data_IF_570693570580
#
_entry.id   IF_570693570580
#
_cell.length_a   1.000
_cell.length_b   1.000
_cell.length_c   1.000
_cell.angle_alpha   90.00
_cell.angle_beta   90.00
_cell.angle_gamma   90.00
#
_symmetry.space_group_name_H-M   'P 1'
#
loop_
_entity.id
_entity.type
_entity.pdbx_description
1 polymer ?
#
# COMPACT_ATOMS: atom_id res chain seq x y z
N UNK A 1 -0.43 -4.41 -23.00
CA UNK A 1 0.97 -3.97 -21.87
C UNK A 1 2.29 -3.89 -22.00
N UNK A 2 2.73 -5.54 -22.49
CA UNK A 2 4.32 -5.63 -22.78
C UNK A 2 4.58 -4.63 -24.06
N UNK A 3 3.70 -4.88 -25.41
CA UNK A 3 4.53 -4.08 -26.71
C UNK A 3 3.97 -2.50 -26.26
N UNK A 4 3.46 -2.21 -25.53
CA UNK A 4 3.48 -0.38 -25.10
C UNK A 4 4.67 -0.07 -24.43
N UNK A 5 5.03 -0.92 -23.22
CA UNK A 5 6.08 -0.67 -22.69
C UNK A 5 7.30 -0.88 -23.30
N UNK A 6 7.52 -1.98 -23.95
CA UNK A 6 8.67 -2.13 -25.05
C UNK A 6 8.57 -0.88 -26.07
N UNK A 7 7.60 -0.52 -26.68
CA UNK A 7 7.05 1.10 -27.85
C UNK A 7 7.89 2.04 -26.97
N UNK A 8 7.58 2.27 -25.61
CA UNK A 8 7.71 3.59 -25.20
C UNK A 8 9.25 3.44 -24.48
N UNK A 9 9.68 2.00 -24.32
CA UNK A 9 11.28 2.35 -24.06
C UNK A 9 12.25 2.22 -25.11
N UNK A 10 11.64 1.59 -26.17
CA UNK A 10 12.53 1.82 -27.45
C UNK A 10 12.85 3.22 -27.79
N UNK A 11 11.25 4.04 -27.54
CA UNK A 11 10.80 5.69 -28.02
C UNK A 11 11.80 6.17 -27.35
N UNK A 12 12.10 5.85 -25.86
CA UNK A 12 12.85 6.55 -25.32
C UNK A 12 14.28 6.70 -24.98
N UNK A 13 14.75 5.56 -25.49
CA UNK A 13 16.10 5.15 -25.74
C UNK A 13 17.10 5.66 -27.07
N UNK A 14 15.96 5.96 -28.00
CA UNK A 14 16.20 6.61 -29.20
C UNK A 14 16.38 7.96 -29.04
N UNK A 15 15.41 8.80 -28.72
CA UNK A 15 14.96 10.09 -28.24
C UNK A 15 16.03 10.48 -27.23
N UNK A 16 16.95 9.99 -26.13
CA UNK A 16 17.68 10.41 -25.03
C UNK A 16 18.74 9.85 -26.00
N UNK A 17 19.32 8.72 -26.41
CA UNK A 17 20.64 8.57 -27.38
C UNK A 17 20.37 10.10 -28.41
N UNK A 18 19.56 10.53 -29.30
CA UNK A 18 19.65 11.56 -30.35
C UNK A 18 20.29 12.96 -29.39
N UNK A 19 19.44 13.07 -28.39
CA UNK A 19 19.29 14.37 -27.80
C UNK A 19 21.07 14.72 -26.97
N UNK A 20 22.00 13.09 -26.55
CA UNK A 20 23.17 12.82 -25.86
C UNK A 20 23.77 12.87 -27.25
N UNK A 21 23.45 12.81 -28.37
CA UNK A 21 24.92 12.79 -29.61
C UNK A 21 24.51 14.10 -30.39
N UNK A 22 23.42 14.84 -30.28
CA UNK A 22 23.00 15.82 -31.14
C UNK A 22 22.51 17.10 -30.11
N UNK A 23 22.99 17.28 -29.29
CA UNK A 23 22.41 18.31 -28.32
C UNK A 23 22.52 19.40 -29.08
N UNK A 24 22.23 20.05 -30.39
CA UNK A 24 22.46 20.99 -30.88
C UNK A 24 21.22 21.14 -32.04
N UNK A 25 20.71 19.63 -32.44
CA UNK A 25 19.64 19.72 -33.55
C UNK A 25 18.62 19.85 -33.59
N UNK A 26 17.74 19.77 -32.49
CA UNK A 26 16.27 20.51 -31.73
C UNK A 26 16.52 21.74 -31.91
N UNK A 27 17.36 22.86 -31.72
CA UNK A 27 17.13 23.84 -31.27
C UNK A 27 17.59 24.68 -32.83
N UNK A 28 18.37 23.70 -33.70
CA UNK A 28 18.67 24.20 -34.99
C UNK A 28 17.64 24.08 -35.94
N UNK A 29 16.96 23.14 -35.68
CA UNK A 29 15.30 22.59 -36.24
C UNK A 29 14.28 23.86 -36.02
N UNK A 30 14.65 24.11 -34.95
CA UNK A 30 13.22 24.90 -34.19
C UNK A 30 13.73 26.55 -34.22
N UNK A 31 14.71 26.86 -34.93
CA UNK A 31 15.41 28.00 -35.56
C UNK A 31 15.41 28.51 -33.40
N UNK A 32 15.85 27.99 -32.62
CA UNK A 32 16.49 28.56 -31.73
C UNK A 32 17.72 28.80 -31.22
N UNK A 33 18.08 29.55 -30.11
CA UNK A 33 19.32 29.93 -29.64
C UNK A 33 19.87 28.17 -29.22
N UNK A 34 21.33 28.45 -29.31
CA UNK A 34 21.72 26.97 -28.50
C UNK A 34 21.74 27.29 -27.14
N UNK A 35 21.29 26.29 -26.66
CA UNK A 35 21.89 26.35 -24.98
C UNK A 35 22.90 26.65 -24.75
N UNK A 36 23.06 27.69 -23.95
CA UNK A 36 24.57 27.75 -23.01
C UNK A 36 25.21 26.55 -22.71
N UNK A 37 24.90 25.48 -22.05
CA UNK A 37 25.17 24.49 -21.67
C UNK A 37 25.02 22.91 -21.99
N UNK A 38 25.29 22.81 -23.54
CA UNK A 38 24.41 21.80 -23.79
C UNK A 38 24.69 20.48 -23.18
N UNK A 39 25.54 20.57 -21.90
CA UNK A 39 25.46 19.02 -21.31
C UNK A 39 24.84 19.15 -20.66
N UNK A 40 23.41 19.80 -19.75
CA UNK A 40 22.23 19.84 -19.13
C UNK A 40 21.07 19.17 -20.66
N UNK A 41 21.51 19.65 -21.31
CA UNK A 41 20.32 19.21 -22.95
C UNK A 41 20.82 17.35 -22.47
N UNK A 42 21.83 17.07 -22.80
CA UNK A 42 22.51 15.70 -22.91
C UNK A 42 21.96 15.37 -21.81
N UNK A 43 21.99 15.33 -20.35
CA UNK A 43 21.78 14.79 -19.37
C UNK A 43 20.21 14.88 -19.30
N UNK A 44 19.45 15.01 -19.68
CA UNK A 44 17.96 15.29 -19.82
C UNK A 44 17.99 13.81 -20.91
N UNK A 45 18.49 14.09 -21.94
CA UNK A 45 18.35 12.51 -22.77
C UNK A 45 19.12 11.79 -21.98
N UNK A 46 20.34 11.57 -20.91
CA UNK A 46 20.32 10.57 -20.58
C UNK A 46 19.24 10.07 -19.59
N UNK A 47 18.81 10.52 -18.87
CA UNK A 47 17.81 10.49 -18.05
C UNK A 47 16.65 9.87 -18.99
N UNK A 48 16.48 10.39 -19.85
CA UNK A 48 15.07 9.45 -20.73
C UNK A 48 15.51 8.35 -21.28
N UNK A 49 16.49 8.31 -21.63
CA UNK A 49 16.64 6.94 -21.91
C UNK A 49 16.86 5.56 -20.68
N UNK A 50 17.58 6.12 -19.80
CA UNK A 50 17.29 5.51 -18.23
C UNK A 50 16.22 5.21 -18.14
N UNK A 51 15.09 6.05 -18.21
CA UNK A 51 13.31 5.25 -18.08
C UNK A 51 13.17 5.04 -19.15
N UNK A 52 13.97 4.74 -20.53
CA UNK A 52 13.26 3.75 -21.72
C UNK A 52 13.48 2.55 -21.13
N UNK A 53 15.23 2.33 -20.12
CA UNK A 53 15.42 1.02 -19.87
C UNK A 53 14.57 0.46 -18.78
N UNK A 54 14.00 1.05 -18.05
CA UNK A 54 13.10 1.02 -17.19
C UNK A 54 12.16 0.29 -17.23
N UNK A 55 11.25 0.52 -18.49
CA UNK A 55 9.83 0.88 -19.31
C UNK A 55 10.45 -0.90 -20.08
N UNK A 56 11.31 -1.58 -20.50
CA UNK A 56 11.63 -2.50 -20.85
C UNK A 56 11.58 -3.39 -19.73
N UNK A 57 12.73 -2.89 -19.01
CA UNK A 57 12.47 -4.20 -17.68
C UNK A 57 10.74 -4.16 -17.04
N UNK A 58 9.91 -3.23 -17.00
CA UNK A 58 8.80 -3.35 -16.84
C UNK A 58 7.56 -4.81 -17.46
N UNK A 59 8.27 -3.98 -18.36
CA UNK A 59 7.43 -4.95 -20.11
C UNK A 59 7.64 -6.41 -19.84
N UNK A 60 8.61 -6.90 -18.87
CA UNK A 60 8.20 -8.08 -18.49
C UNK A 60 7.65 -9.05 -17.61
N UNK A 61 6.79 -8.13 -17.05
CA UNK A 61 6.29 -8.55 -15.84
C UNK A 61 5.52 -6.76 -15.32
N UNK A 62 4.47 -6.17 -15.92
CA UNK A 62 4.26 -5.24 -15.68
C UNK A 62 3.48 -4.75 -14.09
N UNK A 63 3.00 -5.82 -13.90
CA UNK A 63 2.41 -6.47 -12.32
C UNK A 63 2.84 -5.67 -11.23
N UNK A 64 4.42 -6.82 -11.17
CA UNK A 64 4.72 -6.49 -10.22
C UNK A 64 5.98 -5.00 -10.54
N UNK A 65 6.26 -4.80 -11.33
CA UNK A 65 6.81 -3.37 -11.97
C UNK A 65 6.16 -2.67 -11.85
N UNK A 66 5.43 -2.17 -11.61
CA UNK A 66 3.97 -1.34 -11.73
C UNK A 66 4.63 0.22 -11.29
N UNK A 67 5.97 0.33 -10.04
CA UNK A 67 6.08 2.00 -9.63
C UNK A 67 7.40 2.07 -10.41
N UNK A 68 7.89 0.96 -11.76
CA UNK A 68 8.51 2.23 -12.72
C UNK A 68 7.48 2.78 -13.67
N UNK A 69 6.73 1.92 -14.12
CA UNK A 69 5.71 2.87 -14.46
C UNK A 69 4.79 3.73 -14.39
N UNK A 70 4.80 4.11 -12.84
CA UNK A 70 4.23 4.87 -12.38
C UNK A 70 4.86 5.96 -12.70
N UNK A 71 6.07 5.86 -11.91
CA UNK A 71 7.44 7.24 -12.22
C UNK A 71 7.49 7.44 -13.30
N UNK A 72 7.56 6.80 -14.29
CA UNK A 72 7.62 7.41 -15.54
C UNK A 72 6.47 8.00 -15.93
N UNK A 73 5.13 7.37 -15.48
CA UNK A 73 4.10 8.12 -16.02
C UNK A 73 4.35 9.76 -15.26
N UNK A 74 4.52 10.03 -14.08
CA UNK A 74 4.05 11.09 -13.48
C UNK A 74 5.44 12.01 -13.98
N UNK A 75 6.78 11.48 -14.74
CA UNK A 75 7.16 12.29 -15.25
C UNK A 75 6.40 12.87 -16.76
N UNK A 76 6.03 12.05 -16.99
CA UNK A 76 5.38 12.43 -18.76
C UNK A 76 3.87 13.12 -18.34
N UNK A 77 3.27 13.18 -17.28
CA UNK A 77 2.38 14.13 -16.47
C UNK A 77 2.91 15.75 -16.35
N UNK A 78 4.16 15.60 -15.28
CA UNK A 78 4.70 17.28 -15.38
C UNK A 78 5.73 17.85 -16.26
N UNK A 79 6.12 16.38 -17.42
CA UNK A 79 6.60 17.42 -17.99
C UNK A 79 5.86 18.45 -19.28
N UNK A 80 4.53 17.95 -19.49
CA UNK A 80 3.69 18.95 -20.25
C UNK A 80 3.23 20.55 -19.35
N UNK A 81 3.30 19.93 -18.16
CA UNK A 81 2.55 20.83 -17.29
C UNK A 81 3.36 21.47 -16.99
N UNK A 82 4.76 21.33 -16.88
CA UNK A 82 6.19 22.56 -17.21
C UNK A 82 6.00 23.21 -18.40
N UNK A 83 5.69 22.31 -19.44
CA UNK A 83 5.05 23.31 -20.72
C UNK A 83 4.59 23.87 -21.39
N UNK A 84 3.49 24.05 -20.41
CA UNK A 84 2.18 24.82 -20.29
C UNK A 84 2.86 26.07 -19.41
N UNK A 85 3.28 26.21 -18.37
CA UNK A 85 4.14 27.07 -18.00
C UNK A 85 4.64 27.81 -18.42
N UNK A 86 5.93 27.47 -19.39
CA UNK A 86 7.15 27.50 -20.32
C UNK A 86 6.75 29.10 -21.53
N UNK A 87 5.37 27.95 -22.08
CA UNK A 87 4.60 28.70 -23.25
C UNK A 87 4.14 29.63 -22.97
N UNK A 88 2.75 29.56 -21.88
CA UNK A 88 2.67 31.09 -20.98
C UNK A 88 3.26 31.69 -20.77
N UNK A 89 4.60 31.74 -20.24
CA UNK A 89 5.46 32.82 -20.09
C UNK A 89 6.37 33.45 -21.22
N UNK A 90 5.86 32.75 -22.23
CA UNK A 90 7.03 32.90 -23.16
C UNK A 90 8.83 32.90 -23.41
N UNK A 91 8.86 32.08 -22.66
CA UNK A 91 10.11 31.19 -22.89
C UNK A 91 10.03 30.26 -23.73
N UNK A 92 9.56 29.68 -24.16
CA UNK A 92 9.81 28.77 -25.66
C UNK A 92 8.65 28.97 -26.36
N UNK A 93 9.25 28.80 -27.63
CA UNK A 93 8.51 28.86 -28.65
C UNK A 93 7.16 27.60 -28.68
N UNK A 94 6.02 27.24 -29.24
CA UNK A 94 5.39 26.73 -29.54
C UNK A 94 5.45 25.49 -30.12
N UNK A 95 6.31 25.81 -31.54
CA UNK A 95 7.23 24.44 -31.88
C UNK A 95 7.54 23.49 -31.12
N UNK A 96 8.67 24.02 -29.86
CA UNK A 96 8.99 22.98 -29.30
C UNK A 96 8.26 22.20 -28.24
N UNK A 97 6.60 22.46 -28.00
CA UNK A 97 5.78 21.47 -27.42
C UNK A 97 5.19 20.51 -28.32
N UNK A 98 5.53 20.58 -29.42
CA UNK A 98 5.23 19.38 -30.43
C UNK A 98 5.66 18.24 -29.53
N UNK A 99 7.16 18.28 -29.10
CA UNK A 99 8.27 17.36 -28.40
C UNK A 99 7.17 16.49 -27.38
N UNK A 100 6.40 17.29 -27.15
CA UNK A 100 5.77 17.24 -26.19
C UNK A 100 4.44 15.85 -26.28
N UNK A 101 4.37 16.61 -27.37
CA UNK A 101 2.75 15.20 -27.86
C UNK A 101 3.77 13.59 -28.25
N UNK A 102 4.82 13.16 -28.64
CA UNK A 102 5.17 12.22 -28.82
C UNK A 102 5.87 11.83 -27.89
N UNK A 103 6.82 12.47 -26.71
CA UNK A 103 7.40 12.40 -25.55
C UNK A 103 6.31 11.48 -24.32
N UNK A 104 5.32 12.22 -24.38
CA UNK A 104 4.35 12.10 -23.11
C UNK A 104 3.42 12.27 -23.37
N UNK A 105 2.01 13.05 -24.45
CA UNK A 105 0.90 12.60 -24.40
C UNK A 105 0.51 11.25 -25.15
N UNK A 106 0.98 11.07 -26.16
CA UNK A 106 0.39 9.87 -26.97
C UNK A 106 0.73 8.63 -25.82
N UNK A 107 1.34 8.56 -24.53
CA UNK A 107 1.75 7.45 -23.38
C UNK A 107 0.91 7.67 -22.44
N UNK A 108 -0.03 8.65 -22.05
CA UNK A 108 -1.31 9.01 -21.07
C UNK A 108 -1.99 7.93 -20.38
N UNK A 109 -2.75 7.30 -22.18
CA UNK A 109 -3.66 6.71 -22.30
C UNK A 109 -3.06 5.11 -21.61
N UNK A 110 -2.73 4.81 -22.81
CA UNK A 110 -1.81 3.55 -22.40
C UNK A 110 -1.42 3.34 -21.35
N UNK A 111 -0.54 4.23 -20.43
CA UNK A 111 0.10 4.20 -19.30
C UNK A 111 -0.42 4.15 -17.86
N UNK A 112 -1.80 5.05 -18.39
CA UNK A 112 -3.23 4.92 -17.53
C UNK A 112 -3.69 3.49 -17.71
N UNK A 113 -4.07 3.03 -18.11
CA UNK A 113 -4.61 1.90 -18.75
C UNK A 113 -4.21 0.63 -17.85
N UNK A 114 -1.96 0.16 -18.20
CA UNK A 114 -1.12 -0.38 -17.62
C UNK A 114 -0.79 -0.48 -16.06
N UNK A 115 -1.34 1.45 -15.31
CA UNK A 115 -1.33 0.74 -13.99
C UNK A 115 -2.77 0.75 -13.69
N UNK A 116 -3.98 0.82 -14.18
CA UNK A 116 -5.47 0.55 -13.50
C UNK A 116 -5.33 -1.01 -13.63
N UNK A 117 -4.59 -1.77 -14.57
CA UNK A 117 -4.69 -3.20 -14.45
C UNK A 117 -3.48 -3.65 -13.39
N UNK A 118 -2.49 -3.39 -13.45
CA UNK A 118 -1.24 -3.35 -12.44
C UNK A 118 -1.99 -3.64 -11.27
N UNK A 119 -2.56 -2.27 -11.18
CA UNK A 119 -3.03 -1.95 -9.77
C UNK A 119 -4.25 -2.64 -9.14
N UNK A 120 -5.20 -3.22 -9.82
CA UNK A 120 -5.75 -4.40 -9.95
C UNK A 120 -5.54 -5.90 -9.77
N UNK A 121 -4.61 -6.10 -10.37
CA UNK A 121 -3.59 -7.35 -10.05
C UNK A 121 -3.21 -7.19 -9.11
N UNK A 122 -2.76 -6.72 -8.85
CA UNK A 122 -1.85 -6.30 -7.51
C UNK A 122 -2.70 -6.43 -5.79
N UNK A 123 -4.19 -5.96 -6.30
CA UNK A 123 -4.90 -5.89 -4.86
C UNK A 123 -5.38 -7.25 -5.26
N UNK A 124 -5.52 -8.16 -6.26
CA UNK A 124 -6.16 -9.46 -6.71
C UNK A 124 -5.18 -10.46 -4.78
N UNK A 125 -5.85 -10.57 -4.62
CA UNK A 125 -5.30 -12.03 -3.34
C UNK A 125 -4.88 -12.81 -4.20
N UNK A 126 -3.83 -13.06 -4.68
CA UNK A 126 -3.19 -14.32 -5.51
C UNK A 126 -2.59 -15.19 -4.10
N UNK A 127 -3.07 -15.69 -3.30
CA UNK A 127 -2.63 -16.83 -2.78
C UNK A 127 -3.56 -18.03 -3.21
N UNK A 128 -3.26 -19.57 -2.47
CA UNK A 128 -3.29 -20.65 -3.05
C UNK A 128 -5.67 -20.40 -3.22
N UNK A 129 -6.16 -20.99 -4.04
CA UNK A 129 -7.17 -20.84 -4.30
C UNK A 129 -8.42 -21.66 -3.44
N UNK A 130 -7.49 -22.59 -2.67
CA UNK A 130 -8.10 -23.24 -1.25
C UNK A 130 -7.82 -22.72 0.24
N UNK A 131 -8.22 -21.92 0.18
CA UNK A 131 -8.38 -21.67 1.80
C UNK A 131 -8.80 -22.20 2.45
N UNK A 132 -8.31 -22.97 4.15
CA UNK A 132 -8.98 -23.97 5.13
C UNK A 132 -9.86 -23.37 5.29
N UNK A 133 -11.38 -24.13 5.71
CA UNK A 133 -12.43 -23.04 6.40
C UNK A 133 -11.78 -22.54 7.54
N UNK A 134 -12.94 -21.43 8.08
CA UNK A 134 -12.59 -20.47 9.70
C UNK A 134 -12.07 -21.50 10.52
N UNK A 135 -13.15 -22.45 10.68
CA UNK A 135 -12.93 -23.30 11.94
C UNK A 135 -11.85 -24.31 11.90
N UNK A 136 -10.79 -24.50 10.88
CA UNK A 136 -9.85 -25.56 10.64
C UNK A 136 -8.85 -24.72 10.84
N UNK A 137 -8.47 -23.50 10.17
CA UNK A 137 -7.98 -22.34 10.48
C UNK A 137 -7.20 -21.95 11.91
N UNK A 138 -8.73 -21.50 12.33
CA UNK A 138 -8.70 -21.44 13.97
C UNK A 138 -8.14 -22.42 14.90
N UNK A 139 -8.62 -23.44 14.87
CA UNK A 139 -8.04 -24.63 15.30
C UNK A 139 -6.17 -24.98 15.26
N UNK A 140 -5.46 -24.52 13.77
CA UNK A 140 -4.54 -25.08 13.32
C UNK A 140 -3.36 -24.26 13.82
N UNK A 141 -4.07 -22.60 14.09
CA UNK A 141 -3.32 -21.41 14.66
C UNK A 141 -2.88 -21.75 15.83
N UNK A 142 -1.65 -21.43 15.92
CA UNK A 142 -1.10 -20.98 17.01
C UNK A 142 -0.94 -19.94 17.84
N UNK A 143 -0.58 -19.51 19.02
CA UNK A 143 0.05 -18.24 19.28
C UNK A 143 1.12 -18.49 19.95
N UNK A 144 1.98 -17.16 20.01
CA UNK A 144 3.00 -17.60 20.86
C UNK A 144 3.17 -18.51 21.97
N UNK A 145 1.93 -18.48 22.79
CA UNK A 145 2.03 -19.15 24.08
C UNK A 145 1.34 -20.33 24.01
N UNK A 146 1.25 -21.49 22.44
CA UNK A 146 1.21 -22.16 21.86
C UNK A 146 0.06 -22.67 22.53
N UNK A 147 -1.09 -21.96 22.09
CA UNK A 147 -2.20 -22.77 22.22
C UNK A 147 -3.39 -21.84 20.99
N UNK A 148 -3.48 -22.74 20.49
CA UNK A 148 -4.75 -22.58 19.08
C UNK A 148 -6.05 -21.09 19.45
N UNK A 149 -6.15 -20.15 18.47
CA UNK A 149 -7.27 -19.43 19.08
C UNK A 149 -8.73 -19.90 19.33
N UNK A 150 -9.15 -21.23 18.52
CA UNK A 150 -9.69 -21.78 18.90
C UNK A 150 -9.98 -22.11 20.85
N UNK A 151 -8.76 -22.78 20.80
CA UNK A 151 -9.14 -22.94 22.34
C UNK A 151 -8.55 -21.72 22.96
N UNK A 152 -8.02 -20.85 22.92
CA UNK A 152 -8.06 -19.53 23.77
C UNK A 152 -9.55 -19.04 23.80
N UNK A 153 -10.40 -19.03 22.98
CA UNK A 153 -11.62 -18.61 22.45
C UNK A 153 -12.85 -19.42 23.15
N UNK A 154 -12.58 -20.81 23.35
CA UNK A 154 -13.42 -20.94 24.20
C UNK A 154 -13.44 -20.96 25.74
N UNK A 155 -12.38 -20.66 26.18
CA UNK A 155 -12.13 -20.54 27.94
C UNK A 155 -12.89 -18.45 27.38
N UNK A 156 -12.13 -18.05 26.92
CA UNK A 156 -12.60 -16.75 27.14
C UNK A 156 -13.06 -15.37 25.69
N UNK A 157 -13.81 -15.17 25.07
CA UNK A 157 -13.88 -13.99 24.43
C UNK A 157 -12.39 -13.70 24.08
N UNK A 158 -11.71 -13.46 22.45
CA UNK A 158 -10.66 -12.99 22.19
C UNK A 158 -10.78 -11.87 21.48
N UNK A 159 -10.60 -10.85 21.28
CA UNK A 159 -10.50 -9.97 20.64
C UNK A 159 -9.24 -9.62 19.48
N UNK A 160 -9.18 -10.28 18.57
CA UNK A 160 -8.70 -10.34 17.45
C UNK A 160 -8.23 -9.02 16.55
N UNK A 161 -7.15 -8.40 16.67
CA UNK A 161 -6.58 -7.08 16.05
C UNK A 161 -5.25 -7.21 15.66
N UNK A 162 -6.30 -7.62 13.77
CA UNK A 162 -5.07 -7.11 12.70
C UNK A 162 -4.01 -6.43 12.64
N UNK A 163 -3.28 -6.14 12.54
CA UNK A 163 -1.89 -4.95 12.29
C UNK A 163 -1.71 -5.53 11.05
N UNK A 164 -1.09 -4.38 10.24
CA UNK A 164 -0.55 -3.94 8.93
C UNK A 164 0.85 -4.19 8.84
N UNK A 165 1.93 -3.86 9.51
CA UNK A 165 3.07 -4.17 9.75
C UNK A 165 4.03 -2.85 10.71
N UNK A 166 5.00 -3.32 11.36
CA UNK A 166 5.57 -2.44 12.45
C UNK A 166 5.63 -0.93 12.08
N UNK A 167 5.95 -0.45 10.80
CA UNK A 167 6.34 0.41 10.43
C UNK A 167 5.43 1.36 10.02
N UNK A 168 4.37 0.75 10.34
CA UNK A 168 2.55 1.98 10.04
C UNK A 168 2.33 2.71 11.19
N UNK A 169 2.43 4.00 10.92
CA UNK A 169 2.14 5.00 12.31
C UNK A 169 0.86 4.59 12.81
N UNK A 170 -0.42 4.02 11.91
CA UNK A 170 -1.74 3.66 12.32
C UNK A 170 -1.53 2.39 13.60
N UNK A 171 -0.32 1.57 12.99
CA UNK A 171 -0.16 0.24 13.95
C UNK A 171 0.22 0.41 14.94
N UNK A 172 1.07 1.68 15.42
CA UNK A 172 1.86 2.36 16.03
C UNK A 172 0.66 3.13 17.45
N UNK A 173 -0.20 3.58 16.66
CA UNK A 173 -1.65 4.65 17.30
C UNK A 173 -2.74 3.29 17.76
N UNK A 174 -2.95 2.68 17.09
CA UNK A 174 -3.52 1.15 17.65
C UNK A 174 -2.93 0.48 18.72
N UNK A 175 -1.49 -0.03 18.53
CA UNK A 175 -1.24 -0.49 20.13
C UNK A 175 -1.10 0.45 21.28
N UNK A 176 -0.46 1.44 21.05
CA UNK A 176 -1.10 2.43 22.12
C UNK A 176 -2.29 2.66 22.56
N UNK A 177 -3.48 2.96 21.79
CA UNK A 177 -4.74 2.99 22.33
C UNK A 177 -5.03 1.44 23.28
N UNK A 178 -4.15 0.54 22.71
CA UNK A 178 -4.76 -1.19 23.49
C UNK A 178 -4.41 -1.11 24.44
N UNK A 179 -2.99 -0.42 24.40
CA UNK A 179 -2.42 -0.65 26.04
C UNK A 179 -3.19 0.28 26.69
N UNK A 180 -3.56 1.63 26.47
CA UNK A 180 -4.46 2.21 27.31
C UNK A 180 -5.57 1.16 27.92
N UNK A 181 -6.68 0.65 27.15
CA UNK A 181 -7.55 0.21 26.65
C UNK A 181 -7.80 -0.92 27.65
N UNK A 182 -6.54 -1.37 27.68
CA UNK A 182 -6.20 -2.68 27.98
C UNK A 182 -7.04 -3.61 29.11
N UNK A 183 -6.74 -2.47 30.15
CA UNK A 183 -7.39 -2.83 31.58
C UNK A 183 -9.15 -3.46 32.19
N UNK A 184 -9.84 -2.14 30.91
CA UNK A 184 -11.35 -1.96 30.62
C UNK A 184 -11.54 -3.12 29.85
N UNK A 185 -10.72 -3.78 29.18
CA UNK A 185 -11.08 -4.86 27.98
C UNK A 185 -11.14 -6.45 28.52
N UNK A 186 -10.13 -6.57 29.34
CA UNK A 186 -9.91 -7.21 30.45
C UNK A 186 -10.92 -7.53 31.81
N UNK A 187 -11.11 -6.27 31.99
CA UNK A 187 -12.74 -5.98 33.06
C UNK A 187 -13.95 -6.94 32.64
N UNK A 188 -13.91 -6.68 30.71
CA UNK A 188 -15.19 -7.28 30.24
C UNK A 188 -15.42 -8.45 29.83
N UNK A 189 -14.21 -9.66 30.71
CA UNK A 189 -13.77 -10.83 30.72
C UNK A 189 -13.14 -11.33 29.01
N UNK A 190 -13.04 -10.46 28.36
CA UNK A 190 -12.31 -10.68 27.31
C UNK A 190 -10.54 -10.79 26.89
N UNK A 191 -10.16 -11.66 26.17
CA UNK A 191 -8.86 -11.81 26.19
C UNK A 191 -8.41 -11.02 24.71
N UNK A 192 -7.20 -10.06 24.69
CA UNK A 192 -6.59 -9.70 23.50
C UNK A 192 -5.21 -10.72 22.77
N UNK A 193 -5.68 -10.55 21.47
CA UNK A 193 -4.47 -11.76 20.82
C UNK A 193 -4.34 -10.81 19.23
N UNK A 194 -3.33 -10.49 19.18
CA UNK A 194 -2.37 -9.57 18.19
C UNK A 194 -2.34 -10.60 16.67
N UNK A 195 -2.54 -10.11 15.84
CA UNK A 195 -2.33 -10.88 14.00
C UNK A 195 -1.41 -9.92 13.38
N UNK A 196 -0.42 -10.21 13.17
CA UNK A 196 0.85 -9.57 12.41
C UNK A 196 1.30 -10.03 11.00
N UNK A 197 2.30 -9.41 10.10
CA UNK A 197 2.91 -10.52 9.10
C UNK A 197 4.22 -10.35 9.18
N UNK A 198 4.51 -9.41 10.05
CA UNK A 198 6.58 -9.21 10.27
C UNK A 198 6.78 -10.54 10.96
N UNK A 199 8.10 -10.37 11.36
CA UNK A 199 8.96 -11.93 11.71
C UNK A 199 8.26 -11.54 13.61
N UNK A 200 8.34 -12.80 14.03
CA UNK A 200 8.11 -12.88 15.58
C UNK A 200 9.53 -12.08 16.21
N UNK A 201 10.27 -11.81 15.80
CA UNK A 201 11.52 -11.18 16.75
C UNK A 201 10.97 -9.26 16.52
N UNK A 202 10.78 -9.23 15.20
CA UNK A 202 10.63 -7.81 15.04
C UNK A 202 9.44 -6.86 15.47
N UNK A 203 8.20 -8.29 15.91
CA UNK A 203 6.83 -7.92 16.71
C UNK A 203 7.05 -8.08 18.20
N UNK A 204 7.77 -8.76 18.68
CA UNK A 204 8.34 -9.08 20.16
C UNK A 204 8.78 -7.04 20.14
N UNK A 205 9.48 -7.06 19.92
CA UNK A 205 10.58 -5.51 20.09
C UNK A 205 9.38 -4.64 19.55
N UNK A 206 8.73 -4.30 18.87
CA UNK A 206 7.42 -3.67 18.58
C UNK A 206 6.42 -3.53 19.74
N UNK A 207 6.11 -5.04 20.09
CA UNK A 207 5.02 -4.73 21.23
C UNK A 207 5.56 -4.49 22.32
N UNK A 208 6.61 -4.76 22.95
CA UNK A 208 7.50 -4.18 24.06
C UNK A 208 7.50 -3.18 24.20
N UNK A 209 7.51 -2.16 23.18
CA UNK A 209 7.43 -0.75 23.41
C UNK A 209 6.15 -0.19 24.04
N UNK A 210 4.91 -1.18 23.68
CA UNK A 210 3.71 -0.46 24.44
C UNK A 210 2.77 -1.21 25.76
N UNK A 211 4.30 -2.14 25.99
CA UNK A 211 3.82 -2.64 27.37
C UNK A 211 3.16 -4.48 26.98
N UNK A 212 3.12 -4.71 25.68
CA UNK A 212 1.83 -5.54 25.18
C UNK A 212 2.82 -6.99 24.93
N UNK A 213 4.20 -7.20 25.33
CA UNK A 213 4.74 -7.89 25.09
C UNK A 213 4.27 -9.79 25.55
N UNK A 214 3.26 -9.43 26.61
CA UNK A 214 2.96 -11.26 27.11
C UNK A 214 1.47 -10.71 26.27
N UNK A 215 0.90 -10.14 25.85
CA UNK A 215 -0.33 -10.35 24.71
C UNK A 215 0.19 -11.45 23.93
N UNK A 216 -0.97 -12.90 23.74
CA UNK A 216 -0.22 -13.35 22.47
C UNK A 216 -0.59 -12.77 21.53
N UNK A 217 0.62 -13.65 20.75
CA UNK A 217 0.46 -12.73 18.67
C UNK A 217 0.74 -14.10 18.01
N UNK A 218 0.08 -13.91 16.75
CA UNK A 218 -0.07 -14.74 15.91
C UNK A 218 0.81 -14.23 14.48
N UNK A 219 2.27 -14.95 14.13
CA UNK A 219 2.35 -14.35 12.72
C UNK A 219 1.88 -15.38 11.60
N UNK A 220 1.20 -14.30 10.73
CA UNK A 220 0.66 -14.52 9.56
C UNK A 220 0.95 -14.02 7.86
N UNK A 221 2.45 -14.24 7.59
CA UNK A 221 2.92 -13.48 6.65
C UNK A 221 2.49 -13.85 5.32
N UNK A 222 1.56 -15.36 4.80
CA UNK A 222 0.93 -15.51 3.88
C UNK A 222 -0.68 -14.81 3.65
N UNK A 223 -0.98 -14.61 5.47
CA UNK A 223 -2.31 -13.51 4.99
C UNK A 223 -3.75 -14.35 5.28
N UNK A 224 -3.38 -15.64 5.89
CA UNK A 224 -4.16 -16.90 5.58
C UNK A 224 -5.90 -16.47 6.70
N UNK A 225 -5.25 -16.30 7.30
CA UNK A 225 -6.17 -15.44 8.67
C UNK A 225 -6.93 -14.11 8.04
N UNK A 226 -6.14 -12.96 7.41
CA UNK A 226 -6.76 -11.84 6.91
C UNK A 226 -7.98 -12.15 6.01
N UNK A 227 -7.46 -13.33 4.74
CA UNK A 227 -7.97 -13.44 3.67
C UNK A 227 -9.62 -14.52 4.23
N UNK A 228 -9.52 -15.30 5.08
CA UNK A 228 -10.12 -16.13 5.46
C UNK A 228 -11.69 -15.18 6.49
N UNK A 229 -10.85 -14.74 7.22
CA UNK A 229 -12.14 -13.62 7.82
C UNK A 229 -12.56 -12.13 7.11
N UNK A 230 -12.21 -12.40 5.71
CA UNK A 230 -12.53 -11.18 4.89
C UNK A 230 -12.03 -9.73 4.58
N UNK A 231 -10.25 -9.56 5.07
CA UNK A 231 -10.06 -8.89 4.85
C UNK A 231 -8.82 -8.88 4.23
N UNK A 232 -9.16 -7.70 3.01
CA UNK A 232 -8.96 -7.53 1.73
C UNK A 232 -7.95 -6.59 1.76
N UNK A 233 -7.04 -6.35 0.42
CA UNK A 233 -6.01 -5.20 0.21
C UNK A 233 -6.84 -4.20 0.27
N UNK A 234 -6.42 -3.33 0.40
CA UNK A 234 -6.92 -1.41 0.69
C UNK A 234 -7.12 -1.00 -0.75
N UNK A 235 -8.12 -0.53 -1.40
CA UNK A 235 -8.23 0.45 -2.39
C UNK A 235 -7.26 1.95 -2.09
N UNK A 236 -6.86 2.62 -3.29
CA UNK A 236 -5.84 3.82 -3.14
C UNK A 236 -6.53 4.74 -2.09
N UNK A 237 -7.78 4.74 -2.23
CA UNK A 237 -8.25 5.55 -1.67
C UNK A 237 -8.25 5.62 0.13
N UNK A 238 -8.30 4.16 0.41
CA UNK A 238 -8.52 3.63 1.72
C UNK A 238 -6.95 3.82 2.36
N UNK A 239 -5.86 3.78 1.51
CA UNK A 239 -4.92 3.69 1.99
C UNK A 239 -4.34 5.05 1.71
N UNK A 240 -4.24 6.26 0.79
CA UNK A 240 -3.47 7.63 0.75
C UNK A 240 -4.57 8.57 0.26
N UNK A 241 -6.02 8.25 0.42
CA UNK A 241 -7.15 9.21 0.66
C UNK A 241 -6.63 10.42 1.79
N UNK A 242 -7.23 11.86 0.96
CA UNK A 242 -7.02 13.18 1.63
C UNK A 242 -7.37 12.89 3.20
N UNK A 243 -7.71 12.09 3.84
CA UNK A 243 -8.43 11.89 5.29
C UNK A 243 -6.92 10.74 5.88
N UNK A 244 -6.72 10.24 5.27
CA UNK A 244 -5.58 9.11 5.36
C UNK A 244 -4.44 10.09 5.31
N UNK A 245 -4.00 11.18 4.75
CA UNK A 245 -2.65 11.69 4.74
C UNK A 245 -3.19 13.08 5.96
N UNK A 246 -4.17 14.03 5.94
CA UNK A 246 -4.21 14.15 7.39
C UNK A 246 -4.35 13.78 8.66
N UNK A 247 -4.69 12.42 9.03
CA UNK A 247 -4.98 11.83 10.46
C UNK A 247 -3.06 10.92 10.16
N UNK A 248 -2.34 11.03 9.54
CA UNK A 248 -1.28 10.96 9.21
C UNK A 248 0.25 11.73 9.76
N UNK A 249 -0.53 12.78 9.35
CA UNK A 249 -0.04 13.73 9.59
C UNK A 249 0.49 14.47 11.51
N UNK A 250 -1.20 14.19 11.95
CA UNK A 250 -1.72 14.23 12.85
C UNK A 250 -1.21 13.02 14.38
N UNK A 251 -0.70 11.84 13.56
CA UNK A 251 -0.51 10.61 14.17
C UNK A 251 1.16 10.90 14.38
N UNK A 252 1.92 11.82 13.36
CA UNK A 252 2.91 11.99 13.42
C UNK A 252 3.50 13.13 14.31
N UNK A 253 2.76 14.05 14.71
CA UNK A 253 2.73 15.07 15.49
C UNK A 253 2.66 14.77 16.77
N UNK A 254 1.84 13.36 17.14
CA UNK A 254 1.52 12.68 18.40
C UNK A 254 2.57 11.72 18.74
N UNK A 255 3.91 11.88 17.99
CA UNK A 255 5.26 10.54 17.74
C UNK A 255 5.29 9.11 17.48
N UNK A 256 3.89 8.96 16.12
CA UNK A 256 3.97 7.77 16.06
C UNK A 256 4.73 7.99 14.22
N UNK A 257 6.14 7.97 14.55
CA UNK A 257 7.10 7.91 13.73
C UNK A 257 6.79 6.80 12.70
N UNK A 258 6.38 6.80 11.40
CA UNK A 258 7.25 5.67 10.19
C UNK A 258 8.46 4.65 10.74
N UNK A 259 8.36 3.44 10.56
CA UNK A 259 9.85 2.83 10.62
C UNK A 259 9.40 1.61 9.60
N UNK A 260 10.53 0.73 9.18
CA UNK A 260 10.82 -0.15 8.27
C UNK A 260 9.86 -1.03 7.94
N UNK A 261 9.39 -1.36 6.61
CA UNK A 261 7.91 -2.54 6.08
C UNK A 261 8.30 -3.26 6.60
N UNK A 262 7.92 -4.52 6.91
CA UNK A 262 7.63 -5.40 7.34
C UNK A 262 6.19 -6.44 7.14
N UNK A 263 6.35 -6.28 6.21
CA UNK A 263 4.92 -6.82 5.45
C UNK A 263 4.10 -6.52 4.39
N UNK A 264 2.65 -6.34 4.34
CA UNK A 264 2.02 -5.66 2.62
C UNK A 264 1.36 -4.71 3.26
N UNK A 265 2.07 -3.53 2.73
CA UNK A 265 1.54 -2.64 3.29
C UNK A 265 -0.05 -1.84 2.36
N UNK A 266 -0.03 -2.46 2.34
CA UNK A 266 -1.77 -2.61 1.12
C UNK A 266 -2.93 -3.42 1.98
N UNK A 267 -2.35 -4.21 3.14
CA UNK A 267 -3.38 -4.89 3.71
C UNK A 267 -4.10 -4.20 4.46
N UNK A 268 -5.44 -4.07 4.88
CA UNK A 268 -6.28 -3.71 5.65
C UNK A 268 -6.74 -3.89 6.59
N UNK A 269 -6.16 -3.18 8.03
CA UNK A 269 -6.42 -3.88 9.38
C UNK A 269 -7.93 -4.16 9.86
N UNK A 270 -8.38 -4.65 11.02
CA UNK A 270 -9.86 -5.25 11.37
C UNK A 270 -9.20 -5.60 12.99
N UNK A 271 -10.83 -5.41 13.34
CA UNK A 271 -11.11 -6.06 14.98
C UNK A 271 -11.93 -7.17 14.77
N UNK A 272 -11.65 -8.08 15.25
CA UNK A 272 -12.89 -9.14 15.81
C UNK A 272 -12.91 -9.51 17.01
N UNK A 273 -13.94 -9.91 17.79
CA UNK A 273 -14.46 -10.48 18.70
C UNK A 273 -14.66 -12.06 18.33
N UNK A 274 -14.12 -13.21 18.92
CA UNK A 274 -14.24 -14.52 18.82
C UNK A 274 -14.84 -15.11 19.93
N UNK A 275 -15.78 -15.93 19.90
CA UNK A 275 -16.35 -16.58 21.41
C UNK A 275 -16.66 -18.16 21.00
N UNK A 276 -16.14 -18.79 21.64
CA UNK A 276 -15.99 -20.51 21.24
C UNK A 276 -15.95 -20.89 19.98
N UNK A 277 -14.61 -20.06 19.50
CA UNK A 277 -14.64 -20.50 17.92
C UNK A 277 -14.91 -20.63 16.77
N UNK A 278 -16.09 -18.93 17.18
CA UNK A 278 -16.69 -18.34 16.24
C UNK A 278 -16.64 -16.61 16.46
N UNK A 279 -16.92 -16.33 15.36
CA UNK A 279 -16.69 -14.70 14.89
C UNK A 279 -18.33 -13.80 15.48
N UNK A 280 -18.37 -13.68 16.65
CA UNK A 280 -19.55 -12.53 17.07
C UNK A 280 -19.50 -11.34 17.05
N UNK A 281 -18.19 -10.22 16.68
CA UNK A 281 -18.42 -9.32 16.28
C UNK A 281 -17.26 -8.78 14.91
N UNK A 282 -17.42 -7.60 14.22
CA UNK A 282 -16.53 -7.68 13.47
C UNK A 282 -16.68 -5.98 12.98
N UNK A 283 -15.16 -5.67 13.49
CA UNK A 283 -14.89 -4.23 12.58
C UNK A 283 -14.05 -4.20 11.77
N UNK A 284 -14.57 -3.60 10.54
CA UNK A 284 -13.56 -3.44 9.18
C UNK A 284 -13.80 -2.14 9.01
N UNK A 285 -11.94 -1.72 9.18
CA UNK A 285 -11.84 -0.57 8.95
C UNK A 285 -11.98 0.09 7.60
N UNK A 286 -12.60 1.30 7.39
CA UNK A 286 -13.12 2.18 6.30
C UNK A 286 -11.98 3.09 5.25
N UNK A 287 -10.91 2.94 6.63
CA UNK A 287 -9.36 3.57 5.67
C UNK A 287 -8.33 2.76 6.60
N UNK A 288 -6.92 3.18 6.75
CA UNK A 288 -5.89 2.74 7.28
C UNK A 288 -5.77 3.90 8.65
N UNK A 289 -6.18 4.51 8.62
CA UNK A 289 -6.44 5.43 9.77
C UNK A 289 -7.60 5.63 10.57
N UNK A 290 -8.76 4.73 10.08
CA UNK A 290 -9.98 4.43 11.09
C UNK A 290 -9.69 3.77 12.64
N UNK A 291 -10.02 4.22 13.05
CA UNK A 291 -10.26 3.63 15.02
C UNK A 291 -11.29 3.22 15.51
N UNK A 292 -11.82 1.75 15.78
CA UNK A 292 -12.41 0.97 16.66
C UNK A 292 -12.41 1.85 18.04
N UNK A 293 -13.75 1.73 19.11
CA UNK A 293 -13.84 1.45 19.87
C UNK A 293 -13.53 0.30 20.75
N UNK A 294 -12.48 -0.26 21.09
CA UNK A 294 -12.02 -1.22 21.38
C UNK A 294 -12.47 -1.81 22.81
N UNK A 295 -13.11 -0.98 23.80
CA UNK A 295 -13.81 -1.58 25.16
C UNK A 295 -15.22 -1.90 24.16
N UNK A 296 -16.11 -1.51 23.60
CA UNK A 296 -17.13 -1.37 22.73
C UNK A 296 -17.32 -2.82 23.18
N UNK A 297 -15.90 -2.85 21.25
CA UNK A 297 -15.99 -4.17 21.02
C UNK A 297 -15.65 -5.73 21.63
N UNK A 298 -15.54 -5.36 22.59
CA UNK A 298 -14.62 -6.09 23.72
C UNK A 298 -16.23 -6.97 24.38
N UNK A 299 -17.58 -6.15 24.47
CA UNK A 299 -18.15 -6.50 25.01
C UNK A 299 -19.07 -7.94 24.97
N UNK A 300 -18.77 -8.44 26.09
CA UNK A 300 -19.52 -10.05 26.00
C UNK A 300 -21.01 -9.87 24.83
N UNK A 301 -20.83 -10.75 23.96
CA UNK A 301 -22.03 -10.79 23.04
C UNK A 301 -23.49 -11.77 23.65
N UNK A 302 -23.22 -11.98 24.91
CA UNK A 302 -24.06 -12.93 25.83
C UNK A 302 -25.44 -12.38 25.86
N UNK A 303 -25.48 -10.97 25.62
CA UNK A 303 -26.60 -10.11 25.95
C UNK A 303 -26.80 -10.00 24.47
N UNK A 304 -27.85 -10.12 23.74
CA UNK A 304 -28.71 -9.90 23.10
C UNK A 304 -28.07 -9.38 21.47
N UNK A 305 -28.04 -10.78 20.59
CA UNK A 305 -27.05 -10.72 19.34
C UNK A 305 -28.00 -11.12 17.80
N UNK A 306 -29.12 -10.67 17.20
CA UNK A 306 -29.41 -10.44 16.20
C UNK A 306 -28.16 -10.09 15.55
N UNK A 307 -27.39 -10.31 14.66
CA UNK A 307 -26.01 -10.04 14.08
C UNK A 307 -26.33 -10.38 12.72
N UNK A 308 -26.81 -9.62 11.87
CA UNK A 308 -26.63 -10.05 10.07
C UNK A 308 -25.20 -9.56 9.81
N UNK A 309 -24.66 -11.01 9.94
CA UNK A 309 -23.06 -10.92 9.14
C UNK A 309 -23.74 -10.43 7.44
N UNK A 310 -23.08 -9.47 7.48
CA UNK A 310 -22.99 -9.08 5.56
C UNK A 310 -22.40 -10.65 4.96
N UNK A 311 -23.29 -11.20 4.26
CA UNK A 311 -22.43 -12.36 3.12
C UNK A 311 -21.62 -11.47 2.45
N UNK A 312 -20.05 -12.02 2.27
CA UNK A 312 -19.44 -11.53 1.21
C UNK A 312 -20.02 -12.38 0.11
N UNK A 313 -20.57 -11.51 -1.07
CA UNK A 313 -20.29 -12.35 -2.28
C UNK A 313 -19.15 -11.90 -3.40
#
# INVERSE_FOLDING_TARGET
MRNVLLAAGLYNVLWGGFAVLFPGAIFDWLHMPQPNYPQFWQCIGMIVGVYGIGYAIAAFDPVRHWPIVLVGFLGKVFGPLGMIQALWTEQLPWAFALNCITNDLIWWVPFALILKHAWTEYLRDAGPDTLPDESTLLKGTLTTHGSSLAALSNEHPVLLVFLRHSGCSFCREALADLAASRQSIEKNGTRLALIHMGSAESFAAFTAHYGLCDVPAIADPERRLYRVLGLRRGRFAQLLGFSVWWRGFKSLLAGHHPGALDGDGTQMPGVFLLHRARVVRIFIHADVADRPDYVNLSVNPSVNLSVNLPRVH
#
